data_IF_543480416066
#
_entry.id   IF_543480416066
#
_cell.length_a   1.000
_cell.length_b   1.000
_cell.length_c   1.000
_cell.angle_alpha   90.00
_cell.angle_beta   90.00
_cell.angle_gamma   90.00
#
_symmetry.space_group_name_H-M   'P 1'
#
loop_
_entity.id
_entity.type
_entity.pdbx_description
1 polymer ?
#
# COMPACT_ATOMS: atom_id res chain seq x y z
N UNK A 1 -17.41 6.08 17.29
CA UNK A 1 -16.13 5.63 17.13
C UNK A 1 -15.43 5.22 15.63
N UNK A 2 -14.85 5.96 15.03
CA UNK A 2 -14.03 7.43 14.85
C UNK A 2 -14.30 7.72 13.36
N UNK A 3 -14.77 8.58 13.04
CA UNK A 3 -14.64 9.35 11.82
C UNK A 3 -13.17 8.97 11.52
N UNK A 4 -13.02 8.17 10.52
CA UNK A 4 -11.93 7.97 9.77
C UNK A 4 -11.48 9.41 8.97
N UNK A 5 -11.03 10.03 9.26
CA UNK A 5 -10.48 11.48 8.63
C UNK A 5 -9.56 10.72 7.35
N UNK A 6 -10.46 11.14 6.11
CA UNK A 6 -9.84 10.45 5.08
C UNK A 6 -8.60 11.27 4.76
N UNK A 7 -7.62 10.46 5.17
CA UNK A 7 -6.07 11.39 4.93
C UNK A 7 -5.96 11.54 3.41
N UNK A 8 -5.85 12.63 2.79
CA UNK A 8 -5.64 13.39 1.73
C UNK A 8 -4.92 12.56 0.76
N UNK A 9 -5.61 11.52 -0.06
CA UNK A 9 -4.97 10.94 -1.48
C UNK A 9 -4.02 11.66 -2.36
N UNK A 10 -3.04 11.84 -1.89
CA UNK A 10 -2.19 12.50 -2.98
C UNK A 10 -2.13 12.10 -4.31
N UNK A 11 -1.66 10.72 -4.74
CA UNK A 11 -1.50 9.92 -5.64
C UNK A 11 -2.29 8.55 -5.09
N UNK A 12 -3.16 7.92 -5.95
CA UNK A 12 -3.03 6.52 -5.78
C UNK A 12 -3.08 5.31 -7.09
N UNK A 13 -2.45 4.28 -7.43
CA UNK A 13 -2.28 3.29 -8.15
C UNK A 13 -2.83 2.03 -7.66
N UNK A 14 -3.33 1.31 -8.70
CA UNK A 14 -4.00 -0.05 -8.77
C UNK A 14 -3.31 -0.82 -9.88
N UNK A 15 -2.67 -2.73 -8.74
CA UNK A 15 -2.31 -3.56 -9.56
C UNK A 15 -3.08 -4.66 -9.41
N UNK A 16 -3.31 -5.17 -10.40
CA UNK A 16 -4.46 -6.12 -10.67
C UNK A 16 -3.94 -7.45 -10.79
N UNK A 17 -3.78 -8.17 -10.17
CA UNK A 17 -3.44 -9.71 -10.10
C UNK A 17 -4.36 -10.37 -9.97
N UNK A 18 -4.26 -12.06 -10.25
CA UNK A 18 -5.12 -13.06 -10.31
C UNK A 18 -6.04 -13.26 -8.84
N UNK A 19 -6.78 -12.92 -8.58
CA UNK A 19 -7.44 -12.79 -7.22
C UNK A 19 -6.92 -12.01 -6.61
N UNK A 20 -5.86 -11.08 -6.70
CA UNK A 20 -5.42 -10.17 -6.00
C UNK A 20 -5.45 -9.26 -6.17
N UNK A 21 -5.99 -7.74 -5.73
CA UNK A 21 -5.18 -6.34 -5.78
C UNK A 21 -4.98 -5.49 -5.12
N UNK A 22 -4.02 -4.85 -5.06
CA UNK A 22 -2.86 -3.98 -4.37
C UNK A 22 -3.36 -2.70 -5.12
N UNK A 23 -3.24 -2.02 -3.88
CA UNK A 23 -3.27 -0.79 -4.38
C UNK A 23 -2.07 0.39 -3.50
N UNK A 24 -1.47 1.15 -4.30
CA UNK A 24 -0.26 1.88 -3.73
C UNK A 24 -0.75 3.39 -3.49
N UNK A 25 -1.14 3.76 -2.54
CA UNK A 25 -1.92 5.16 -1.73
C UNK A 25 -0.47 6.36 -1.17
N UNK A 26 -0.42 6.97 -1.88
CA UNK A 26 0.50 8.22 -0.97
C UNK A 26 -0.35 9.22 -0.24
N UNK A 27 0.00 9.42 0.75
CA UNK A 27 -0.88 9.94 1.79
C UNK A 27 -0.64 11.19 2.15
N UNK A 28 -1.35 12.25 2.80
CA UNK A 28 -0.51 13.02 3.96
C UNK A 28 -0.90 13.01 4.97
N UNK A 29 0.30 12.81 5.75
CA UNK A 29 0.06 12.96 7.41
C UNK A 29 -0.29 14.25 7.62
N UNK A 30 -1.21 14.40 9.06
CA UNK A 30 -1.41 15.35 9.62
C UNK A 30 -0.33 16.33 9.58
N UNK A 31 1.03 16.17 10.04
CA UNK A 31 2.29 16.91 9.54
C UNK A 31 2.84 17.44 8.49
N UNK A 32 1.49 16.78 7.55
CA UNK A 32 2.47 17.74 6.38
C UNK A 32 3.02 16.84 5.18
N UNK A 33 3.67 15.51 6.02
CA UNK A 33 4.71 14.82 4.94
C UNK A 33 4.09 13.03 4.75
N UNK A 34 4.49 12.87 3.69
CA UNK A 34 3.60 12.48 2.76
C UNK A 34 4.47 10.22 2.96
N UNK A 35 3.37 9.66 3.27
CA UNK A 35 3.44 8.31 3.25
C UNK A 35 2.95 7.43 2.45
N UNK A 36 3.64 6.37 1.59
CA UNK A 36 2.65 5.43 1.22
C UNK A 36 2.17 4.23 1.54
N UNK A 37 0.88 4.14 1.66
CA UNK A 37 0.11 2.43 2.32
C UNK A 37 -0.10 1.89 0.63
N UNK A 38 0.49 0.43 0.96
CA UNK A 38 0.44 -0.33 0.34
C UNK A 38 -0.56 -1.65 0.68
N UNK A 39 -1.76 -1.96 0.35
CA UNK A 39 -2.59 -2.46 0.64
C UNK A 39 -3.02 -3.26 -0.21
N UNK A 40 -2.68 -5.14 0.41
CA UNK A 40 -3.83 -6.17 -0.82
C UNK A 40 -5.17 -6.32 -0.29
N UNK A 41 -5.92 -6.56 -1.46
CA UNK A 41 -7.06 -7.20 -0.98
C UNK A 41 -7.42 -8.47 -1.76
N UNK A 42 -7.83 -9.48 -1.33
CA UNK A 42 -8.26 -10.81 -1.85
C UNK A 42 -9.60 -11.30 -1.21
N UNK A 43 -10.37 -12.15 -2.16
CA UNK A 43 -11.35 -12.51 -1.38
C UNK A 43 -11.27 -14.36 -0.97
N UNK A 44 -11.69 -14.71 -0.02
CA UNK A 44 -11.50 -15.77 0.43
C UNK A 44 -12.54 -16.76 -0.34
N UNK A 45 -12.56 -18.06 -0.31
CA UNK A 45 -13.60 -19.01 -0.90
C UNK A 45 -15.35 -18.68 -0.49
N UNK A 46 -14.79 -18.68 0.99
CA UNK A 46 -16.37 -18.39 1.61
C UNK A 46 -17.13 -17.62 1.45
N UNK A 47 -16.06 -15.87 0.73
CA UNK A 47 -16.92 -14.53 0.48
C UNK A 47 -16.36 -13.59 1.50
N UNK A 48 -15.53 -13.96 2.07
CA UNK A 48 -14.60 -13.24 3.20
C UNK A 48 -13.75 -11.97 2.53
N UNK A 49 -13.77 -10.57 2.64
CA UNK A 49 -12.60 -10.19 1.93
C UNK A 49 -11.79 -9.87 2.76
N UNK A 50 -10.59 -10.15 2.62
CA UNK A 50 -9.17 -10.07 3.37
C UNK A 50 -8.41 -8.95 2.69
N UNK A 51 -7.93 -8.29 3.88
CA UNK A 51 -7.56 -7.18 3.45
C UNK A 51 -5.73 -6.66 4.51
N UNK A 52 -4.57 -7.17 3.75
CA UNK A 52 -3.31 -6.87 4.44
C UNK A 52 -2.93 -5.44 4.01
N UNK A 53 -2.45 -4.82 5.28
CA UNK A 53 -1.41 -3.19 5.21
C UNK A 53 -0.37 -3.03 5.51
N UNK A 54 0.17 -2.11 4.61
CA UNK A 54 1.48 -2.12 4.96
C UNK A 54 1.95 -0.50 5.03
N UNK A 55 2.20 0.09 5.93
CA UNK A 55 2.69 1.77 5.81
C UNK A 55 4.22 2.15 5.84
N UNK A 56 4.44 2.65 4.93
CA UNK A 56 6.27 3.21 4.92
C UNK A 56 5.87 4.96 4.78
N UNK A 57 6.58 5.05 5.81
CA UNK A 57 6.68 6.64 6.04
C UNK A 57 8.04 6.88 4.79
N UNK A 58 7.93 8.34 4.86
CA UNK A 58 8.91 8.99 3.58
C UNK A 58 10.44 9.10 4.24
N UNK A 59 10.80 8.74 5.04
CA UNK A 59 12.14 8.48 5.72
C UNK A 59 12.70 7.22 5.35
N UNK A 60 12.03 5.81 5.26
CA UNK A 60 12.38 4.71 5.07
C UNK A 60 11.79 4.42 3.35
N UNK A 61 11.53 5.32 2.66
CA UNK A 61 10.68 5.01 1.05
C UNK A 61 11.85 4.83 0.52
N UNK A 62 13.27 5.25 0.31
CA UNK A 62 14.36 4.84 -0.27
C UNK A 62 15.25 3.66 0.11
N UNK A 63 15.16 2.91 1.16
CA UNK A 63 15.53 1.91 2.15
C UNK A 63 14.77 0.46 1.38
N UNK A 64 13.16 1.26 1.51
CA UNK A 64 11.82 0.14 1.37
C UNK A 64 11.90 -0.22 -0.66
N UNK A 65 12.66 0.72 -1.22
CA UNK A 65 12.46 0.58 -2.94
C UNK A 65 13.84 -0.38 -3.17
N UNK A 66 14.42 0.21 -2.93
CA UNK A 66 16.02 -0.28 -3.04
C UNK A 66 16.06 -1.89 -2.79
N UNK A 67 14.96 -2.01 -1.72
CA UNK A 67 14.92 -3.75 -1.36
C UNK A 67 14.38 -4.28 -2.01
N UNK A 68 13.04 -3.70 -2.95
CA UNK A 68 11.95 -4.57 -3.67
C UNK A 68 12.43 -4.69 -4.59
N UNK A 69 13.56 -3.77 -5.51
CA UNK A 69 13.98 -3.48 -6.65
C UNK A 69 15.17 -4.66 -6.61
N UNK A 70 15.79 -5.23 -5.58
CA UNK A 70 16.95 -6.10 -5.33
C UNK A 70 16.59 -7.45 -5.23
N UNK A 71 15.24 -7.49 -4.72
CA UNK A 71 14.76 -9.07 -4.52
C UNK A 71 13.88 -9.44 -5.71
N UNK A 72 13.23 -7.78 -6.60
CA UNK A 72 12.75 -8.36 -7.96
C UNK A 72 13.54 -9.20 -9.17
N UNK A 73 14.89 -8.90 -8.93
CA UNK A 73 15.87 -9.08 -9.63
C UNK A 73 16.23 -10.69 -9.60
N UNK A 74 15.62 -11.22 -8.93
CA UNK A 74 15.77 -13.03 -8.51
C UNK A 74 14.27 -13.45 -8.95
N UNK A 75 12.67 -12.82 -9.35
CA UNK A 75 11.31 -13.15 -9.52
C UNK A 75 11.32 -13.15 -11.02
N UNK A 76 12.49 -12.95 -11.93
CA UNK A 76 12.26 -12.76 -13.43
C UNK A 76 12.63 -13.85 -14.14
#
# INVERSE_FOLDING_TARGET
MEKNAQQEVVNSQVVKARGKTYFFDVKKAKSGNNYLTISETWKKKDGEVVRNRLMIFSDHVGKFSTALSESGKYLK
#
